data_IF_703108088228
#
_entry.id   IF_703108088228
#
_cell.length_a   1.000
_cell.length_b   1.000
_cell.length_c   1.000
_cell.angle_alpha   90.00
_cell.angle_beta   90.00
_cell.angle_gamma   90.00
#
_symmetry.space_group_name_H-M   'P 1'
#
loop_
_entity.id
_entity.type
_entity.pdbx_description
1 polymer ?
#
# COMPACT_ATOMS: atom_id res chain seq x y z
N UNK A 1 -37.91 17.96 -2.57
CA UNK A 1 -36.81 17.97 -1.92
C UNK A 1 -36.30 18.35 -0.87
N UNK A 2 -36.46 16.68 -0.14
CA UNK A 2 -36.36 16.40 1.61
C UNK A 2 -34.74 17.30 2.20
N UNK A 3 -34.53 18.60 1.92
CA UNK A 3 -33.52 19.35 2.93
C UNK A 3 -34.20 20.38 3.61
N UNK A 4 -34.21 19.89 5.08
CA UNK A 4 -34.20 20.96 6.72
C UNK A 4 -33.27 22.19 6.40
N UNK A 5 -34.34 23.25 5.93
CA UNK A 5 -33.47 24.48 6.04
C UNK A 5 -32.73 24.79 7.22
N UNK A 6 -32.84 24.29 8.37
CA UNK A 6 -32.13 24.31 9.70
C UNK A 6 -31.10 23.73 9.83
N UNK A 7 -30.62 22.88 9.17
CA UNK A 7 -29.33 22.10 9.22
C UNK A 7 -27.99 22.33 8.28
N UNK A 8 -26.96 23.83 9.06
CA UNK A 8 -26.05 24.23 8.47
C UNK A 8 -25.45 23.10 7.33
N UNK A 9 -25.15 23.05 6.28
CA UNK A 9 -24.71 22.19 5.43
C UNK A 9 -22.96 22.41 5.70
N UNK A 10 -22.15 21.58 6.76
CA UNK A 10 -21.22 21.67 6.78
C UNK A 10 -20.37 20.99 5.65
N UNK A 11 -20.30 20.80 4.78
CA UNK A 11 -19.61 19.99 3.76
C UNK A 11 -17.96 20.17 3.66
N UNK A 12 -17.51 20.79 4.36
CA UNK A 12 -16.10 20.83 4.64
C UNK A 12 -15.60 19.52 5.51
N UNK A 13 -16.24 19.28 6.23
CA UNK A 13 -16.40 18.12 7.44
C UNK A 13 -16.27 17.07 6.09
N UNK A 14 -17.16 16.66 5.44
CA UNK A 14 -17.16 15.37 4.17
C UNK A 14 -15.90 15.62 3.79
N UNK A 15 -15.49 16.87 2.92
CA UNK A 15 -14.24 16.45 2.70
C UNK A 15 -12.79 16.28 2.96
N UNK A 16 -12.79 16.66 4.88
CA UNK A 16 -11.89 15.97 5.94
C UNK A 16 -11.71 15.04 5.87
N UNK A 17 -13.53 14.06 6.02
CA UNK A 17 -13.56 12.85 6.30
C UNK A 17 -12.88 12.25 5.37
N UNK A 18 -12.66 12.39 3.67
CA UNK A 18 -12.45 11.70 2.50
C UNK A 18 -10.52 11.40 3.01
N UNK A 19 -10.09 13.07 2.97
CA UNK A 19 -8.98 12.97 3.14
C UNK A 19 -8.26 12.32 4.84
N UNK A 20 -8.61 12.01 5.77
CA UNK A 20 -8.55 11.34 6.61
C UNK A 20 -8.77 9.70 6.62
N UNK A 21 -9.61 9.41 5.68
CA UNK A 21 -10.07 7.59 5.27
C UNK A 21 -8.96 7.45 4.06
N UNK A 22 -8.41 8.83 3.07
CA UNK A 22 -7.06 7.92 2.28
C UNK A 22 -6.06 7.93 3.22
N UNK A 23 -5.72 8.18 4.55
CA UNK A 23 -4.55 8.11 5.26
C UNK A 23 -4.57 7.24 5.67
N UNK A 24 -6.32 6.91 6.65
CA UNK A 24 -6.21 5.48 7.05
C UNK A 24 -5.93 4.11 5.93
N UNK A 25 -6.48 4.34 4.98
CA UNK A 25 -6.25 3.23 3.95
C UNK A 25 -4.79 3.17 3.73
N UNK A 26 -4.35 4.35 3.48
CA UNK A 26 -2.92 4.51 2.82
C UNK A 26 -1.68 3.43 4.38
N UNK A 27 -2.39 3.94 5.57
CA UNK A 27 -1.47 3.16 6.97
C UNK A 27 -1.98 1.75 7.36
N UNK A 28 -3.23 1.48 6.76
CA UNK A 28 -3.87 0.32 7.09
C UNK A 28 -3.01 -0.87 6.31
N UNK A 29 -2.78 -0.59 4.76
CA UNK A 29 -2.02 -1.02 3.49
C UNK A 29 -0.79 -1.33 3.75
N UNK A 30 -0.09 -0.75 4.67
CA UNK A 30 1.28 -0.50 4.48
C UNK A 30 1.25 -1.28 6.16
N UNK A 31 0.50 -1.51 6.95
CA UNK A 31 0.21 -2.68 8.27
C UNK A 31 0.26 -3.90 7.57
N UNK A 32 -0.86 -4.12 6.67
CA UNK A 32 -1.02 -5.12 6.03
C UNK A 32 0.12 -6.18 5.16
N UNK A 33 0.51 -5.12 4.49
CA UNK A 33 1.99 -5.45 3.56
C UNK A 33 3.16 -5.65 4.60
N UNK A 34 3.45 -5.54 5.77
CA UNK A 34 4.25 -5.73 6.83
C UNK A 34 4.01 -7.00 7.63
N UNK A 35 3.10 -7.38 8.24
CA UNK A 35 2.18 -8.35 8.67
C UNK A 35 1.78 -9.40 7.72
N UNK A 36 2.20 -9.17 6.23
CA UNK A 36 2.21 -10.52 5.28
C UNK A 36 -0.02 -10.97 5.01
N UNK A 37 -0.29 -9.63 5.38
CA UNK A 37 -1.97 -10.25 5.77
C UNK A 37 -2.59 -9.76 4.03
N UNK A 38 -1.44 -8.82 3.56
CA UNK A 38 -2.10 -8.33 2.16
C UNK A 38 -2.16 -8.83 1.24
N UNK A 39 -3.39 -9.16 0.93
CA UNK A 39 -4.19 -10.02 -0.19
C UNK A 39 -3.18 -11.71 -0.54
N UNK A 40 -3.27 -12.14 0.83
CA UNK A 40 -2.72 -13.58 0.90
C UNK A 40 -4.03 -13.96 0.47
N UNK A 41 -4.50 -14.20 -1.09
CA UNK A 41 -5.14 -14.74 -1.79
C UNK A 41 -5.09 -16.53 -1.77
N UNK A 42 -5.28 -17.50 -0.84
CA UNK A 42 -5.19 -19.37 -1.40
C UNK A 42 -5.90 -19.13 -2.78
N UNK A 43 -5.62 -18.70 -3.75
CA UNK A 43 -6.45 -19.08 -4.89
C UNK A 43 -6.00 -20.63 -5.61
N UNK A 44 -4.79 -20.79 -5.11
CA UNK A 44 -3.38 -21.75 -5.48
C UNK A 44 -3.47 -23.00 -4.36
N UNK A 45 -3.95 -24.30 -4.84
CA UNK A 45 -3.45 -25.39 -3.29
C UNK A 45 -2.14 -25.18 -3.42
N UNK A 46 -2.06 -24.98 -2.05
CA UNK A 46 -0.47 -24.87 -1.38
C UNK A 46 0.57 -26.10 -1.68
N UNK A 47 1.88 -25.73 -2.31
CA UNK A 47 2.11 -26.45 -2.75
C UNK A 47 2.80 -27.91 -1.47
N UNK A 48 3.19 -28.84 -1.99
CA UNK A 48 3.26 -29.77 -1.18
C UNK A 48 4.83 -29.81 -0.59
N UNK A 49 5.34 -29.43 -1.73
CA UNK A 49 7.10 -29.33 -1.19
C UNK A 49 7.45 -27.89 -0.74
N UNK A 50 8.84 -27.57 -0.20
CA UNK A 50 9.47 -26.44 0.35
C UNK A 50 9.78 -25.52 -0.43
N UNK A 51 10.37 -26.11 -1.67
CA UNK A 51 10.67 -25.52 -2.72
C UNK A 51 9.77 -24.98 -3.73
N UNK A 52 8.37 -25.47 -3.30
CA UNK A 52 7.38 -24.86 -4.18
C UNK A 52 6.76 -23.68 -3.40
N UNK A 53 6.32 -24.18 -1.82
CA UNK A 53 6.27 -22.93 -0.74
C UNK A 53 6.88 -21.43 -1.09
N UNK A 54 8.42 -21.79 -1.48
CA UNK A 54 9.47 -20.79 -1.34
C UNK A 54 8.75 -19.81 -2.78
N UNK A 55 9.06 -20.62 -4.02
CA UNK A 55 8.26 -19.98 -5.22
C UNK A 55 7.10 -19.16 -5.01
N UNK A 56 6.37 -19.79 -4.91
CA UNK A 56 5.33 -19.19 -4.49
C UNK A 56 5.04 -17.97 -3.52
N UNK A 57 6.15 -18.04 -2.77
CA UNK A 57 5.67 -16.54 -2.05
C UNK A 57 6.75 -15.75 -2.67
N UNK A 58 7.96 -15.85 -3.11
CA UNK A 58 8.59 -15.05 -3.76
C UNK A 58 7.80 -14.34 -5.31
N UNK A 59 6.72 -15.07 -6.09
CA UNK A 59 5.86 -14.27 -6.82
C UNK A 59 4.53 -13.78 -6.53
N UNK A 60 4.48 -13.82 -5.27
CA UNK A 60 3.95 -12.74 -4.17
C UNK A 60 4.57 -11.69 -3.96
N UNK A 61 5.41 -11.78 -3.65
CA UNK A 61 6.97 -10.64 -3.18
C UNK A 61 6.74 -9.75 -4.45
N UNK A 62 7.44 -10.30 -5.32
CA UNK A 62 7.72 -9.73 -6.42
C UNK A 62 6.26 -8.62 -7.07
N UNK A 63 5.35 -9.69 -7.13
CA UNK A 63 3.86 -8.97 -7.42
C UNK A 63 4.16 -7.38 -6.22
N UNK A 64 3.71 -7.64 -5.14
CA UNK A 64 4.11 -6.64 -4.38
C UNK A 64 5.21 -5.88 -4.56
N UNK A 65 6.48 -5.88 -5.12
CA UNK A 65 7.15 -5.02 -4.95
C UNK A 65 7.00 -4.19 -6.31
N UNK A 66 6.47 -4.85 -7.77
CA UNK A 66 6.10 -4.38 -8.67
C UNK A 66 4.83 -2.72 -7.40
N UNK A 67 4.09 -3.59 -7.79
CA UNK A 67 3.12 -2.61 -7.18
C UNK A 67 3.26 -1.36 -6.33
N UNK A 68 4.38 -1.84 -5.08
CA UNK A 68 5.51 -0.54 -4.36
C UNK A 68 6.46 0.44 -5.39
N UNK A 69 6.81 0.01 -6.48
CA UNK A 69 7.33 1.04 -7.38
C UNK A 69 6.33 2.29 -8.00
N UNK A 70 5.34 1.41 -8.60
CA UNK A 70 4.22 2.07 -9.45
C UNK A 70 3.89 3.67 -8.86
N UNK A 71 3.73 2.84 -6.97
CA UNK A 71 3.25 3.82 -6.01
C UNK A 71 3.96 4.89 -5.87
N UNK A 72 5.30 4.35 -5.88
CA UNK A 72 6.72 5.42 -5.54
C UNK A 72 6.32 6.55 -7.04
N UNK A 73 6.62 5.72 -8.21
CA UNK A 73 6.60 6.78 -9.91
C UNK A 73 5.47 7.59 -9.69
N UNK A 74 4.43 6.91 -9.94
CA UNK A 74 3.48 7.81 -9.92
C UNK A 74 2.63 8.44 -9.00
N UNK A 75 3.13 8.19 -7.60
CA UNK A 75 2.42 9.10 -6.64
C UNK A 75 3.03 10.19 -6.24
N UNK A 76 4.67 10.16 -6.47
CA UNK A 76 5.70 10.90 -6.35
C UNK A 76 5.36 11.77 -7.50
N UNK A 77 4.57 11.94 -8.48
CA UNK A 77 4.07 12.90 -9.86
C UNK A 77 2.48 13.34 -9.21
N UNK A 78 2.25 12.33 -8.73
CA UNK A 78 0.62 12.53 -8.40
C UNK A 78 0.93 14.19 -6.78
N UNK A 79 1.68 13.48 -5.76
CA UNK A 79 1.93 14.46 -4.94
C UNK A 79 2.58 16.01 -5.39
N UNK A 80 3.46 15.72 -6.14
CA UNK A 80 4.20 17.11 -7.15
C UNK A 80 2.23 18.09 -7.57
N UNK A 81 1.99 17.47 -8.39
CA UNK A 81 0.48 17.84 -8.87
C UNK A 81 -0.30 18.80 -7.50
N UNK A 82 -0.37 18.16 -6.51
CA UNK A 82 -0.98 17.73 -5.54
C UNK A 82 -0.29 19.45 -4.38
N UNK A 83 1.04 19.44 -4.87
CA UNK A 83 1.63 21.15 -4.40
C UNK A 83 1.30 22.09 -5.11
N UNK A 84 0.92 22.04 -6.31
CA UNK A 84 0.33 23.29 -6.76
C UNK A 84 -1.90 23.70 -6.41
N UNK A 85 -1.80 22.54 -5.85
CA UNK A 85 -3.93 22.27 -5.70
C UNK A 85 -3.75 22.65 -3.94
N UNK A 86 -4.67 23.82 -3.97
CA UNK A 86 -5.43 23.68 -2.76
C UNK A 86 -7.16 23.26 -2.65
N UNK A 87 -7.68 22.74 -1.84
CA UNK A 87 -8.89 22.58 -1.69
C UNK A 87 -9.48 23.47 -1.80
N UNK A 88 -10.96 23.38 -2.89
CA UNK A 88 -11.89 24.56 -2.93
C UNK A 88 -12.57 24.42 -1.59
N UNK A 89 -13.03 23.59 -0.44
CA UNK A 89 -13.92 23.93 0.90
C UNK A 89 -12.67 24.54 2.02
N UNK A 90 -11.66 23.56 2.17
CA UNK A 90 -11.13 23.75 3.63
C UNK A 90 -9.26 24.82 3.17
N UNK A 91 -9.48 25.07 1.72
CA UNK A 91 -7.92 25.19 1.18
C UNK A 91 -6.60 24.56 1.64
N UNK A 92 -6.76 23.68 2.28
CA UNK A 92 -5.26 22.53 2.50
C UNK A 92 -4.71 22.27 1.61
N UNK A 93 -3.68 22.31 1.38
CA UNK A 93 -3.03 22.23 0.49
C UNK A 93 -2.66 20.19 0.28
N UNK A 94 -3.33 20.14 -1.34
CA UNK A 94 -3.13 18.59 -1.91
C UNK A 94 -2.22 17.98 -1.39
N UNK A 95 -0.98 18.09 -1.62
CA UNK A 95 0.61 17.60 -1.01
C UNK A 95 -0.09 17.09 0.16
N UNK A 96 -0.58 17.34 0.91
CA UNK A 96 -0.98 16.64 2.33
C UNK A 96 -1.63 15.63 2.53
N UNK A 97 -2.23 15.53 1.37
CA UNK A 97 -2.94 14.08 0.97
C UNK A 97 -2.62 13.40 -0.22
N UNK A 98 -1.77 13.69 -1.35
CA UNK A 98 -1.32 13.12 -1.97
C UNK A 98 0.09 12.51 -1.52
N UNK A 99 1.06 12.92 -0.68
CA UNK A 99 2.44 12.17 -0.36
C UNK A 99 2.22 11.03 0.16
N UNK A 100 0.79 10.70 0.80
CA UNK A 100 0.70 9.36 0.99
C UNK A 100 0.61 8.23 0.25
N UNK A 101 0.95 8.51 -0.70
CA UNK A 101 0.67 7.52 -2.14
C UNK A 101 2.09 7.21 -2.18
N UNK A 102 3.73 7.98 -2.42
CA UNK A 102 4.67 7.80 -2.75
C UNK A 102 5.52 7.05 -1.08
N UNK A 103 4.87 7.59 -0.07
CA UNK A 103 4.98 7.41 1.54
C UNK A 103 4.61 5.62 1.72
N UNK A 104 3.16 5.27 1.24
CA UNK A 104 2.78 4.19 1.32
C UNK A 104 3.65 2.96 0.28
N UNK A 105 3.86 3.49 -0.86
CA UNK A 105 5.04 2.86 -1.63
C UNK A 105 6.18 2.82 -1.17
N UNK A 106 6.85 3.42 -0.14
CA UNK A 106 8.51 3.24 0.02
C UNK A 106 8.24 1.93 0.96
N UNK A 107 7.32 2.38 1.91
CA UNK A 107 6.79 1.66 3.42
C UNK A 107 7.05 0.17 2.46
N UNK A 108 6.13 -0.13 2.18
CA UNK A 108 5.92 -1.65 1.18
C UNK A 108 7.05 -1.85 0.44
N UNK A 109 8.00 -0.86 -0.20
CA UNK A 109 8.98 -1.22 -1.05
C UNK A 109 10.03 -1.61 0.45
N UNK A 110 10.22 -1.53 1.86
CA UNK A 110 10.96 -1.55 2.54
C UNK A 110 10.52 -2.64 3.05
N UNK A 111 9.61 -3.43 3.23
CA UNK A 111 9.26 -4.63 4.36
C UNK A 111 9.00 -5.93 3.12
N UNK A 112 9.35 -5.69 1.91
CA UNK A 112 8.92 -6.32 0.98
C UNK A 112 10.62 -6.85 0.56
N UNK A 113 11.60 -5.62 0.25
CA UNK A 113 13.03 -5.93 0.63
C UNK A 113 13.51 -6.81 1.26
N UNK A 114 13.27 -6.85 2.72
CA UNK A 114 13.11 -7.45 3.85
C UNK A 114 12.52 -9.13 3.63
N UNK A 115 11.69 -9.07 2.98
CA UNK A 115 11.41 -10.51 2.73
C UNK A 115 12.01 -11.21 1.67
N UNK A 116 12.04 -10.70 0.58
CA UNK A 116 12.65 -11.76 -0.21
C UNK A 116 14.14 -11.64 -0.04
N UNK A 117 14.88 -11.28 1.22
CA UNK A 117 16.65 -11.45 1.18
C UNK A 117 15.91 -12.53 2.55
N UNK A 118 14.82 -12.75 3.00
CA UNK A 118 14.64 -13.50 4.00
C UNK A 118 14.10 -15.38 2.66
N UNK A 119 13.49 -14.64 2.29
CA UNK A 119 13.27 -15.95 1.18
C UNK A 119 14.39 -16.42 0.26
N UNK A 120 15.20 -15.28 0.03
CA UNK A 120 16.19 -16.60 -0.78
C UNK A 120 17.11 -17.30 0.01
N UNK A 121 17.27 -16.50 0.96
CA UNK A 121 18.57 -17.25 1.94
C UNK A 121 17.35 -19.04 2.42
N UNK A 122 16.26 -18.99 2.95
CA UNK A 122 15.83 -19.97 2.95
C UNK A 122 15.43 -20.69 1.92
N UNK A 123 15.27 -20.34 0.63
CA UNK A 123 15.85 -21.20 -0.44
C UNK A 123 17.43 -21.67 -0.81
N UNK A 124 18.03 -20.85 -0.81
CA UNK A 124 19.72 -21.08 -0.42
C UNK A 124 19.71 -22.23 0.37
N UNK A 125 19.91 -22.52 1.92
CA UNK A 125 19.51 -23.31 3.05
C UNK A 125 18.60 -25.11 2.13
N UNK A 126 17.57 -24.54 1.66
CA UNK A 126 17.08 -25.20 1.17
C UNK A 126 17.70 -26.33 0.17
N UNK A 127 18.30 -25.80 -0.93
CA UNK A 127 19.09 -26.52 -1.61
C UNK A 127 20.52 -27.00 -0.90
N UNK A 128 21.36 -26.73 -0.38
CA UNK A 128 22.35 -27.31 0.24
C UNK A 128 22.51 -28.31 1.13
N UNK A 129 21.17 -28.34 2.03
CA UNK A 129 20.53 -29.35 2.99
C UNK A 129 20.35 -30.24 1.83
N UNK A 130 20.15 -30.27 1.00
CA UNK A 130 19.92 -31.34 0.00
C UNK A 130 21.27 -32.38 -0.61
N UNK A 131 22.74 -31.51 -0.08
CA UNK A 131 23.51 -33.06 -0.73
C UNK A 131 24.17 -33.45 0.21
#
# INVERSE_FOLDING_TARGET
SRFFDFIPRYIWTEEVARFCLMWLIMLGSTIAVRDGTHFDVDVLPSPKTARGKAISRLIVDVSILLVALIFIAFGWRFALFGYEQHSEMTGINMLSIHIAWPLAGICWLLFVLERIIDDLQTLRRAIDGSR
#
